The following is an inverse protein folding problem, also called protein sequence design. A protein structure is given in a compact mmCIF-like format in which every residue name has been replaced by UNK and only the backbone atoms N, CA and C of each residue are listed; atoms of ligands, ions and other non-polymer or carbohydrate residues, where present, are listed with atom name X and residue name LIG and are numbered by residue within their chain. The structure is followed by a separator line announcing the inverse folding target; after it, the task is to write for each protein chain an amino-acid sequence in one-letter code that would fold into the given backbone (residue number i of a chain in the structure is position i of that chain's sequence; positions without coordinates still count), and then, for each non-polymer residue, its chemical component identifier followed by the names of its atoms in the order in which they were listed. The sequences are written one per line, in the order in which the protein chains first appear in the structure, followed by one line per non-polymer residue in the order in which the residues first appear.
data_IF_446047532355
#
_entry.id   IF_446047532355
#
_cell.length_a   1.000
_cell.length_b   1.000
_cell.length_c   1.000
_cell.angle_alpha   90.00
_cell.angle_beta   90.00
_cell.angle_gamma   90.00
#
_symmetry.space_group_name_H-M   'P 1'
#
loop_
_entity.id
_entity.type
_entity.pdbx_description
1 polymer ?
#
# COMPACT_ATOMS: atom_id res chain seq x y z
N UNK A 1 7.10 -1.63 -8.28
CA UNK A 1 6.14 -2.32 -9.37
C UNK A 1 5.59 -1.45 -10.47
N UNK A 2 5.68 -1.32 -11.85
CA UNK A 2 5.35 -0.44 -12.61
C UNK A 2 3.39 -1.32 -13.19
N UNK A 3 2.78 -1.08 -12.30
CA UNK A 3 1.50 -1.55 -12.22
C UNK A 3 0.28 -0.52 -12.85
N UNK A 4 -0.87 -0.99 -13.10
CA UNK A 4 -2.00 -0.17 -12.96
C UNK A 4 -2.29 0.23 -12.01
N UNK A 5 -1.86 -0.38 -11.08
CA UNK A 5 -2.91 0.75 -9.88
C UNK A 5 -1.82 1.47 -9.75
N UNK A 6 -0.51 2.42 -10.09
CA UNK A 6 -0.09 3.68 -9.92
C UNK A 6 -0.60 4.70 -11.04
N UNK A 7 -1.68 5.00 -10.80
CA UNK A 7 -2.49 6.00 -11.93
C UNK A 7 -2.30 7.02 -11.78
N UNK A 8 -1.29 7.76 -10.69
CA UNK A 8 -0.86 9.25 -10.87
C UNK A 8 -0.45 9.68 -12.69
N UNK A 9 -0.92 10.91 -13.03
CA UNK A 9 -0.76 11.19 -14.09
C UNK A 9 -1.51 10.56 -15.10
N UNK A 10 -2.52 9.63 -15.20
CA UNK A 10 -2.52 8.81 -15.99
C UNK A 10 -4.20 9.79 -16.74
N UNK A 11 -3.84 9.96 -18.11
CA UNK A 11 -5.37 10.20 -19.20
C UNK A 11 -6.26 9.18 -18.80
N UNK A 12 -7.60 9.66 -19.19
CA UNK A 12 -8.54 8.55 -20.15
C UNK A 12 -9.32 7.35 -18.98
N UNK A 13 -9.12 8.10 -17.91
CA UNK A 13 -10.28 7.65 -16.54
C UNK A 13 -11.69 8.51 -16.17
N UNK A 14 -12.20 8.88 -16.94
CA UNK A 14 -13.32 9.47 -16.97
C UNK A 14 -13.60 10.51 -15.86
N UNK A 15 -15.10 10.72 -15.42
CA UNK A 15 -14.98 11.65 -14.09
C UNK A 15 -15.08 10.97 -13.02
N UNK A 16 -15.02 11.39 -12.26
CA UNK A 16 -15.13 11.41 -11.20
C UNK A 16 -16.27 11.28 -10.73
N UNK A 17 -17.19 10.43 -10.35
CA UNK A 17 -18.27 9.43 -9.78
C UNK A 17 -18.41 9.68 -8.29
N UNK A 18 -19.53 10.75 -7.36
CA UNK A 18 -19.34 10.80 -6.30
C UNK A 18 -21.11 10.22 -5.81
N UNK A 19 -21.19 9.18 -5.04
CA UNK A 19 -22.80 9.07 -4.85
C UNK A 19 -23.48 9.61 -3.57
N UNK A 20 -24.20 9.93 -3.60
CA UNK A 20 -24.64 11.23 -2.60
C UNK A 20 -25.11 10.26 -1.70
N UNK A 21 -25.19 9.84 -0.18
CA UNK A 21 -24.97 8.99 0.53
C UNK A 21 -24.80 7.76 0.91
N UNK A 22 -23.85 7.39 0.19
CA UNK A 22 -22.89 6.25 -0.45
C UNK A 22 -23.45 5.53 1.47
N UNK A 23 -23.50 4.07 1.06
CA UNK A 23 -23.30 3.54 2.70
C UNK A 23 -22.16 2.63 2.64
N UNK A 24 -21.66 2.34 3.67
CA UNK A 24 -20.12 2.39 4.11
C UNK A 24 -20.46 0.91 3.27
N UNK A 25 -21.16 0.01 3.15
CA UNK A 25 -20.88 -1.53 2.29
C UNK A 25 -22.48 -1.49 1.08
N UNK A 26 -22.08 -1.54 -0.14
CA UNK A 26 -23.26 -1.53 -1.03
C UNK A 26 -24.24 -2.79 -1.12
N UNK A 27 -23.29 -3.44 -0.53
CA UNK A 27 -23.51 -4.86 0.24
C UNK A 27 -22.96 -5.96 1.12
N UNK A 28 -23.44 -7.08 1.61
CA UNK A 28 -23.39 -8.34 2.24
C UNK A 28 -22.18 -8.80 2.47
N UNK A 29 -21.52 -9.12 0.98
CA UNK A 29 -20.85 -9.51 0.35
C UNK A 29 -19.26 -8.72 0.63
N UNK A 30 -19.60 -7.63 0.58
CA UNK A 30 -18.46 -6.66 0.73
C UNK A 30 -18.22 -6.06 2.48
N UNK A 31 -19.00 -6.08 3.11
CA UNK A 31 -18.84 -6.53 4.62
C UNK A 31 -18.35 -7.65 5.23
N UNK A 32 -18.59 -8.95 4.20
CA UNK A 32 -17.88 -10.17 4.62
C UNK A 32 -16.20 -10.25 4.29
N UNK A 33 -16.16 -9.63 3.30
CA UNK A 33 -14.97 -9.61 2.59
C UNK A 33 -13.65 -8.98 3.31
N UNK A 34 -14.67 -7.05 4.12
CA UNK A 34 -13.89 -7.21 4.92
C UNK A 34 -13.41 -7.74 6.46
N UNK A 35 -14.44 -8.36 6.65
CA UNK A 35 -14.40 -9.31 7.99
C UNK A 35 -13.37 -10.06 7.91
N UNK A 36 -13.30 -11.04 6.50
CA UNK A 36 -12.45 -11.92 6.46
C UNK A 36 -11.01 -11.34 6.19
N UNK A 37 -10.58 -10.57 5.75
CA UNK A 37 -9.61 -9.71 5.91
C UNK A 37 -8.85 -9.08 7.29
N UNK A 38 -9.61 -9.01 7.97
CA UNK A 38 -9.80 -8.54 9.26
C UNK A 38 -8.97 -10.04 9.98
N UNK A 39 -9.71 -11.17 9.96
CA UNK A 39 -10.02 -12.32 10.36
C UNK A 39 -8.56 -12.85 10.22
N UNK A 40 -8.42 -13.06 8.88
CA UNK A 40 -7.27 -14.12 8.51
C UNK A 40 -5.69 -13.05 9.08
N UNK A 41 -6.07 -11.76 8.50
CA UNK A 41 -4.92 -10.71 9.37
C UNK A 41 -4.49 -11.28 10.38
N UNK A 42 -5.32 -11.66 11.27
CA UNK A 42 -4.87 -12.17 12.71
C UNK A 42 -3.79 -12.80 12.91
N UNK A 43 -3.48 -14.30 12.08
CA UNK A 43 -2.53 -14.87 12.17
C UNK A 43 -1.37 -14.40 11.78
N UNK A 44 -1.47 -12.89 11.49
CA UNK A 44 -0.06 -12.22 11.31
C UNK A 44 1.11 -12.97 10.14
N UNK A 45 0.46 -13.72 9.45
CA UNK A 45 1.14 -14.14 8.39
C UNK A 45 1.67 -13.05 7.20
N UNK A 46 1.05 -12.06 7.02
CA UNK A 46 1.50 -10.86 6.33
C UNK A 46 1.71 -9.59 7.23
N UNK A 47 1.92 -8.75 6.30
CA UNK A 47 1.78 -7.50 6.76
C UNK A 47 1.53 -6.59 6.19
N UNK A 48 0.81 -5.32 6.57
CA UNK A 48 0.24 -4.38 5.57
C UNK A 48 0.49 -3.79 4.42
N UNK A 49 2.01 -3.90 3.79
CA UNK A 49 2.72 -3.87 2.54
C UNK A 49 2.89 -5.14 1.58
N UNK A 50 3.15 -6.09 2.40
CA UNK A 50 2.31 -7.34 1.48
C UNK A 50 1.13 -7.70 1.45
N UNK A 51 0.38 -7.04 2.19
CA UNK A 51 -1.52 -6.67 1.55
C UNK A 51 -1.77 -5.79 0.27
N UNK A 52 -0.75 -5.02 0.37
CA UNK A 52 -0.75 -3.96 -0.79
C UNK A 52 -0.61 -4.56 -2.29
N UNK A 53 1.09 -5.18 -1.62
CA UNK A 53 1.57 -6.07 -3.00
C UNK A 53 0.86 -6.66 -3.81
N UNK A 54 0.16 -7.93 -2.48
CA UNK A 54 -1.43 -8.69 -3.25
C UNK A 54 -1.85 -7.93 -4.38
N UNK A 55 -2.42 -6.81 -3.94
CA UNK A 55 -3.37 -5.80 -4.96
C UNK A 55 -2.75 -5.54 -6.11
N UNK A 56 -1.45 -5.30 -5.74
CA UNK A 56 -0.67 -4.72 -7.08
C UNK A 56 -0.49 -5.71 -8.36
N UNK A 57 -0.13 -6.56 -7.85
CA UNK A 57 0.02 -7.99 -8.55
C UNK A 57 -1.53 -8.72 -9.03
N UNK A 58 -2.64 -8.03 -9.09
CA UNK A 58 -4.09 -8.56 -10.39
C UNK A 58 -3.65 -7.99 -11.30
N UNK A 59 -4.17 -9.24 -12.06
CA UNK A 59 -3.75 -8.81 -13.59
C UNK A 59 -4.60 -7.39 -13.79
N UNK A 60 -3.62 -6.38 -15.01
CA UNK A 60 -4.26 -5.24 -15.08
C UNK A 60 -5.62 -5.28 -15.41
N UNK A 61 -6.36 -6.11 -16.55
CA UNK A 61 -7.53 -5.57 -16.79
C UNK A 61 -8.78 -6.34 -15.64
N UNK A 62 -8.43 -7.36 -15.04
CA UNK A 62 -9.19 -7.36 -13.86
C UNK A 62 -8.92 -6.61 -12.99
N UNK A 63 -7.94 -5.98 -12.67
CA UNK A 63 -7.43 -4.96 -11.26
C UNK A 63 -8.53 -3.50 -12.14
N UNK A 64 -8.93 -3.24 -13.29
CA UNK A 64 -9.70 -2.10 -13.37
C UNK A 64 -11.13 -2.28 -13.73
N UNK A 65 -11.51 -3.58 -13.89
CA UNK A 65 -12.75 -4.07 -14.17
C UNK A 65 -13.09 -4.16 -12.67
N UNK A 66 -12.47 -4.70 -11.46
CA UNK A 66 -12.69 -4.82 -10.50
C UNK A 66 -13.38 -4.06 -9.52
N UNK A 67 -14.82 -4.25 -8.69
CA UNK A 67 -14.60 -3.21 -7.37
C UNK A 67 -13.96 -3.10 -6.43
N UNK A 68 -13.80 -2.28 -5.46
CA UNK A 68 -12.64 -1.86 -4.34
C UNK A 68 -12.84 -3.75 -3.81
N UNK A 69 -13.76 -4.01 -2.74
CA UNK A 69 -13.73 -5.64 -2.37
C UNK A 69 -13.93 -6.05 -3.55
N UNK A 70 -14.00 -6.28 -4.44
CA UNK A 70 -13.39 -7.78 -5.33
C UNK A 70 -11.69 -7.47 -5.07
N UNK A 71 -10.93 -6.47 -4.98
CA UNK A 71 -9.53 -6.16 -4.73
C UNK A 71 -8.90 -6.59 -3.82
N UNK A 72 -9.82 -6.46 -2.97
CA UNK A 72 -9.49 -7.30 -1.43
C UNK A 72 -9.81 -8.57 -1.40
N UNK A 73 -10.92 -9.12 -2.06
CA UNK A 73 -11.06 -10.65 -1.78
C UNK A 73 -9.84 -11.44 -2.62
N UNK A 74 -9.43 -10.91 -4.02
CA UNK A 74 -8.38 -11.62 -4.70
C UNK A 74 -6.78 -11.90 -4.20
N UNK A 75 -6.70 -10.39 -3.55
CA UNK A 75 -5.60 -10.44 -2.81
C UNK A 75 -5.11 -11.19 -1.79
N UNK A 76 -6.84 -11.54 -0.66
CA UNK A 76 -6.57 -12.50 0.39
C UNK A 76 -6.53 -13.54 -0.10
N UNK A 77 -7.02 -14.34 -1.18
CA UNK A 77 -7.03 -15.61 -1.62
C UNK A 77 -5.57 -15.95 -2.21
N UNK A 78 -5.08 -14.61 -2.75
CA UNK A 78 -3.65 -15.00 -3.23
C UNK A 78 -2.52 -15.06 -1.62
N UNK A 79 -2.50 -14.28 -0.95
CA UNK A 79 -2.17 -14.49 0.40
C UNK A 79 -2.33 -15.69 1.27
N UNK A 80 -3.59 -16.07 0.89
CA UNK A 80 -4.19 -17.65 1.84
C UNK A 80 -3.07 -18.45 1.43
N UNK A 81 -3.02 -18.86 -0.06
CA UNK A 81 -2.24 -19.65 -0.56
C UNK A 81 -0.96 -19.60 -0.48
N UNK A 82 0.10 -18.54 -0.76
CA UNK A 82 1.33 -18.06 -0.80
C UNK A 82 1.37 -17.85 1.06
N UNK A 83 0.35 -18.37 2.06
CA UNK A 83 1.30 -18.58 3.33
C UNK A 83 0.86 -19.48 3.47
N UNK A 84 0.36 -20.57 2.54
CA UNK A 84 0.03 -22.10 2.82
C UNK A 84 -1.26 -22.22 4.06
N UNK A 85 -1.89 -21.22 4.23
CA UNK A 85 -3.12 -21.35 4.94
C UNK A 85 -4.07 -22.07 4.28
N UNK A 86 -4.54 -21.83 3.61
CA UNK A 86 -5.23 -22.51 2.21
C UNK A 86 -4.63 -23.25 1.08
N UNK A 87 -5.46 -24.43 0.11
CA UNK A 87 -4.59 -24.82 -1.25
C UNK A 87 -5.31 -23.96 -2.10
N UNK A 88 -5.10 -24.43 -3.38
CA UNK A 88 -5.66 -23.40 -4.79
C UNK A 88 -7.17 -24.01 -4.95
N UNK A 89 -7.21 -25.34 -4.63
CA UNK A 89 -8.04 -26.50 -4.73
C UNK A 89 -8.94 -26.40 -3.60
N UNK A 90 -8.75 -25.94 -2.57
CA UNK A 90 -9.46 -25.89 -1.18
C UNK A 90 -10.74 -24.38 -1.89
N UNK A 91 -9.79 -23.91 -2.39
CA UNK A 91 -10.33 -22.21 -2.41
C UNK A 91 -11.26 -22.41 -4.16
N UNK A 92 -10.70 -23.32 -4.75
CA UNK A 92 -11.92 -23.19 -6.15
C UNK A 92 -12.98 -24.37 -6.00
N UNK A 93 -12.90 -24.98 -5.08
CA UNK A 93 -14.10 -26.07 -4.18
C UNK A 93 -14.95 -25.93 -3.43
N UNK A 94 -14.21 -24.64 -2.55
CA UNK A 94 -15.08 -24.42 -0.99
C UNK A 94 -14.88 -25.48 -0.25
N UNK A 95 -14.20 -26.55 0.02
CA UNK A 95 -14.18 -27.60 0.46
C UNK A 95 -12.35 -28.04 0.97
N UNK A 96 -12.82 -27.92 2.49
CA UNK A 96 -11.13 -28.24 3.17
C UNK A 96 -10.89 -29.52 2.44
N UNK A 97 -9.59 -29.56 2.31
CA UNK A 97 -9.13 -30.74 1.63
C UNK A 97 -8.96 -31.83 3.41
N UNK A 98 -8.56 -31.50 4.05
CA UNK A 98 -8.14 -31.86 5.64
C UNK A 98 -8.65 -30.67 6.66
N UNK A 99 -8.05 -31.41 8.05
CA UNK A 99 -8.69 -30.30 8.73
C UNK A 99 -7.56 -29.41 9.35
N UNK A 100 -7.77 -28.39 9.54
CA UNK A 100 -7.30 -27.02 10.18
C UNK A 100 -6.33 -27.69 11.20
N UNK A 101 -4.80 -27.33 11.00
CA UNK A 101 -4.29 -27.56 12.39
C UNK A 101 -2.86 -26.53 12.03
N UNK A 102 -2.67 -26.33 13.65
CA UNK A 102 -1.62 -25.53 14.16
C UNK A 102 -1.74 -23.49 13.77
N UNK A 103 -3.24 -23.30 14.05
CA UNK A 103 -4.21 -22.30 13.46
C UNK A 103 -5.17 -21.92 14.45
N UNK A 104 -5.24 -20.98 15.24
CA UNK A 104 -6.52 -20.24 15.62
C UNK A 104 -7.34 -19.23 15.29
N UNK A 105 -8.50 -18.87 14.75
CA UNK A 105 -9.42 -18.13 14.67
C UNK A 105 -9.18 -17.15 15.44
N UNK A 106 -9.59 -15.93 15.14
CA UNK A 106 -10.12 -14.99 16.00
C UNK A 106 -11.71 -14.92 16.27
N UNK A 107 -12.21 -15.09 17.45
CA UNK A 107 -13.22 -15.10 18.14
C UNK A 107 -13.58 -14.03 18.05
N UNK A 108 -15.39 -14.00 18.78
CA UNK A 108 -16.11 -12.51 18.57
C UNK A 108 -15.59 -11.78 19.60
N UNK A 109 -15.26 -12.05 21.15
CA UNK A 109 -15.26 -11.40 22.37
C UNK A 109 -13.89 -10.87 21.97
N UNK A 110 -12.86 -11.24 20.99
CA UNK A 110 -11.28 -10.94 20.78
C UNK A 110 -11.41 -10.01 19.76
N UNK A 111 -12.09 -9.58 19.03
CA UNK A 111 -12.58 -8.91 17.87
C UNK A 111 -12.15 -7.23 18.67
N UNK A 112 -12.77 -6.58 19.21
CA UNK A 112 -12.54 -5.39 20.00
C UNK A 112 -11.39 -4.98 20.06
N UNK A 113 -10.55 -6.34 21.20
CA UNK A 113 -9.48 -5.76 21.58
C UNK A 113 -8.17 -6.00 20.67
N UNK A 114 -8.32 -7.16 19.48
CA UNK A 114 -7.55 -6.83 17.94
C UNK A 114 -7.78 -5.79 17.67
N UNK A 115 -9.03 -4.95 17.37
CA UNK A 115 -9.30 -3.83 16.42
C UNK A 115 -7.89 -2.81 17.22
N UNK A 116 -8.42 -2.53 18.20
CA UNK A 116 -7.70 -1.36 19.34
C UNK A 116 -6.07 -1.56 19.32
N UNK A 117 -5.64 -3.02 19.21
CA UNK A 117 -4.40 -3.00 19.07
C UNK A 117 -3.76 -3.05 17.89
N UNK A 118 -3.73 -1.18 17.55
CA UNK A 118 -3.29 -0.76 16.50
C UNK A 118 -1.52 -0.98 16.58
N UNK A 119 -0.82 -1.54 15.19
CA UNK A 119 0.30 -1.28 15.15
C UNK A 119 0.70 -0.03 14.45
N UNK A 120 1.72 0.83 14.90
CA UNK A 120 2.52 1.72 14.43
C UNK A 120 3.14 1.31 13.43
N UNK A 121 3.21 1.86 11.70
CA UNK A 121 4.31 1.86 11.22
C UNK A 121 5.43 2.94 11.83
N UNK A 122 4.94 3.82 12.38
CA UNK A 122 6.07 4.79 13.31
C UNK A 122 6.72 4.14 14.38
N UNK A 123 8.16 4.38 14.21
CA UNK A 123 9.22 3.85 15.20
C UNK A 123 9.73 4.66 15.73
N UNK A 124 9.54 4.58 17.39
CA UNK A 124 10.63 5.34 18.07
C UNK A 124 12.02 4.33 18.02
N UNK A 125 12.58 4.71 16.98
CA UNK A 125 14.19 4.38 17.17
C UNK A 125 14.72 5.47 16.59
N UNK A 126 16.50 5.83 16.87
CA UNK A 126 17.32 6.84 16.95
C UNK A 126 17.98 6.42 15.71
N UNK A 127 17.27 7.05 14.33
CA UNK A 127 18.04 7.02 12.97
C UNK A 127 18.35 7.96 13.00
N UNK A 128 19.28 8.55 12.19
CA UNK A 128 19.62 10.31 11.60
C UNK A 128 19.27 10.37 10.77
N UNK A 129 18.49 11.80 10.71
CA UNK A 129 17.83 11.96 9.33
C UNK A 129 19.05 12.01 8.22
N UNK A 130 18.46 11.69 6.96
CA UNK A 130 19.79 12.16 5.91
C UNK A 130 19.51 14.00 5.49
N UNK A 131 18.34 13.93 5.56
CA UNK A 131 17.87 15.63 5.01
C UNK A 131 16.99 16.11 6.17
N UNK A 132 16.95 17.59 5.94
CA UNK A 132 16.26 18.33 6.87
C UNK A 132 15.01 19.48 6.23
N UNK A 133 14.02 19.60 6.27
CA UNK A 133 12.95 20.86 5.81
C UNK A 133 13.87 21.82 4.87
N UNK A 134 13.63 22.28 3.74
CA UNK A 134 14.41 23.03 2.93
C UNK A 134 15.20 22.87 2.04
N UNK A 135 16.03 21.00 1.91
CA UNK A 135 16.43 20.35 1.24
C UNK A 135 16.23 20.49 0.25
N UNK A 136 16.89 20.43 -0.80
CA UNK A 136 16.37 20.08 -2.12
C UNK A 136 16.81 18.77 -2.20
N UNK A 137 16.05 17.78 -3.17
CA UNK A 137 16.48 16.55 -3.50
C UNK A 137 16.15 16.18 -4.73
N UNK A 138 16.88 15.15 -5.34
CA UNK A 138 16.29 14.39 -6.06
C UNK A 138 15.54 13.24 -5.89
N UNK A 139 14.34 13.11 -6.68
CA UNK A 139 14.06 11.31 -6.57
C UNK A 139 14.87 10.27 -7.41
N UNK A 140 14.98 8.96 -6.45
CA UNK A 140 15.52 8.07 -7.62
C UNK A 140 14.99 7.60 -8.72
N UNK A 141 15.43 7.53 -10.04
CA UNK A 141 14.43 6.61 -10.87
C UNK A 141 14.93 5.18 -10.99
N UNK A 142 13.99 4.50 -10.24
CA UNK A 142 14.34 2.95 -10.43
C UNK A 142 12.56 2.47 -10.81
N UNK A 143 13.00 1.60 -11.13
CA UNK A 143 11.67 0.43 -11.39
C UNK A 143 12.01 -0.64 -11.25
N UNK A 144 11.64 -0.98 -9.90
CA UNK A 144 11.76 -2.51 -9.18
C UNK A 144 10.15 -3.40 -9.41
N UNK A 145 10.73 -4.37 -9.42
CA UNK A 145 9.50 -5.36 -10.04
C UNK A 145 9.17 -6.17 -8.58
N UNK A 146 8.90 -5.54 -7.91
CA UNK A 146 8.49 -6.10 -5.96
C UNK A 146 7.81 -4.45 -5.61
N UNK A 147 7.40 -4.57 -4.50
CA UNK A 147 6.37 -3.42 -3.82
C UNK A 147 7.74 -2.43 -3.74
N UNK A 148 6.70 -0.95 -3.92
CA UNK A 148 7.66 0.52 -3.89
C UNK A 148 6.48 1.52 -3.63
N UNK A 149 6.79 2.41 -2.70
CA UNK A 149 6.03 3.67 -2.83
C UNK A 149 6.22 4.66 -3.23
N UNK A 150 7.69 4.98 -4.18
CA UNK A 150 7.50 6.38 -5.09
C UNK A 150 6.90 5.91 -6.42
N UNK A 151 6.04 6.73 -6.62
CA UNK A 151 4.88 6.65 -7.87
C UNK A 151 5.93 6.91 -8.81
N UNK A 152 5.44 6.52 -10.13
CA UNK A 152 5.98 6.76 -11.66
C UNK A 152 6.25 8.49 -11.93
N UNK A 153 5.00 8.98 -11.54
CA UNK A 153 5.67 10.46 -11.78
C UNK A 153 6.36 11.10 -11.12
N UNK A 154 6.69 10.98 -9.68
CA UNK A 154 7.67 11.36 -8.90
C UNK A 154 8.90 10.65 -9.27
N UNK A 155 9.27 9.67 -10.06
CA UNK A 155 10.52 9.33 -10.36
C UNK A 155 11.77 10.31 -11.14
N UNK A 156 12.70 10.36 -10.65
CA UNK A 156 13.68 11.67 -11.22
C UNK A 156 13.23 12.91 -11.64
N UNK A 157 12.75 13.30 -10.35
CA UNK A 157 12.03 14.44 -10.46
C UNK A 157 12.70 15.38 -8.98
N UNK A 158 12.87 16.92 -9.04
CA UNK A 158 13.54 17.57 -8.40
C UNK A 158 12.65 17.67 -7.13
N UNK A 159 12.74 18.03 -6.33
CA UNK A 159 11.64 18.63 -5.01
C UNK A 159 12.50 19.12 -4.02
N UNK A 160 11.61 19.32 -2.70
CA UNK A 160 12.04 20.29 -1.98
C UNK A 160 11.68 19.75 -0.26
N UNK A 161 12.12 18.98 0.18
CA UNK A 161 11.81 18.49 2.00
C UNK A 161 10.51 19.46 2.29
N UNK A 162 9.73 19.29 2.72
CA UNK A 162 8.44 20.32 3.07
C UNK A 162 8.84 19.87 5.05
N UNK A 163 9.28 18.48 5.19
CA UNK A 163 8.88 18.29 7.01
C UNK A 163 9.16 16.35 6.70
N UNK A 164 10.06 16.32 7.97
CA UNK A 164 10.17 15.48 8.17
C UNK A 164 9.30 14.47 9.01
N UNK A 165 8.68 13.31 8.90
CA UNK A 165 7.73 12.69 9.41
C UNK A 165 8.24 11.92 10.89
N UNK A 166 9.76 11.96 10.73
CA UNK A 166 10.34 10.96 11.83
C UNK A 166 10.74 9.41 11.46
N UNK A 167 10.99 8.84 12.04
CA UNK A 167 11.41 7.19 11.52
C UNK A 167 10.12 6.35 11.74
N UNK A 168 10.26 5.55 10.01
CA UNK A 168 9.11 4.82 9.81
C UNK A 168 9.74 3.38 9.07
N UNK A 169 8.95 2.01 9.33
CA UNK A 169 8.95 0.92 8.62
C UNK A 169 8.99 1.28 6.98
N UNK A 170 10.25 1.01 6.31
CA UNK A 170 10.97 0.98 4.79
C UNK A 170 9.59 -0.33 4.49
N UNK A 171 8.42 0.63 3.94
CA UNK A 171 7.94 -0.51 2.90
C UNK A 171 8.41 -1.47 1.61
N UNK A 172 9.12 -0.85 1.14
CA UNK A 172 9.62 -1.89 -0.01
C UNK A 172 10.81 -2.67 0.73
N UNK A 173 11.15 -2.65 1.52
CA UNK A 173 11.64 -3.97 1.71
C UNK A 173 10.60 -5.33 3.16
N UNK A 174 9.67 -4.18 3.51
CA UNK A 174 8.70 -4.86 4.64
C UNK A 174 8.10 -5.80 3.89
N UNK A 175 7.39 -5.63 2.58
CA UNK A 175 6.55 -6.29 1.93
C UNK A 175 7.00 -7.08 1.00
N UNK A 176 8.73 -7.40 0.90
CA UNK A 176 9.59 -8.43 -0.15
C UNK A 176 9.84 -9.28 1.14
N UNK A 177 10.95 -8.74 2.07
CA UNK A 177 11.49 -9.47 2.78
C UNK A 177 10.96 -9.28 4.15
N UNK A 178 9.83 -8.67 4.53
CA UNK A 178 9.71 -8.85 5.83
C UNK A 178 10.66 -7.88 6.61
N UNK A 179 12.13 -7.58 6.07
CA UNK A 179 12.75 -6.51 6.48
C UNK A 179 12.27 -5.04 7.11
N UNK A 180 12.02 -4.68 8.33
CA UNK A 180 11.29 -3.64 8.63
C UNK A 180 12.69 -2.03 8.07
N UNK A 181 13.67 -2.66 7.88
CA UNK A 181 14.63 -1.36 7.81
C UNK A 181 14.39 0.26 8.14
N UNK A 182 14.47 0.25 9.09
CA UNK A 182 13.71 1.55 9.81
C UNK A 182 13.93 2.77 8.86
N UNK A 183 13.70 4.13 8.85
CA UNK A 183 14.85 5.33 8.18
C UNK A 183 13.37 6.15 8.17
N UNK A 184 14.25 7.25 7.92
CA UNK A 184 12.68 8.67 7.77
C UNK A 184 11.96 8.84 6.75
N UNK A 185 11.21 9.14 7.20
CA UNK A 185 9.81 9.39 6.14
C UNK A 185 9.34 10.94 5.70
N UNK A 186 10.02 11.53 4.48
CA UNK A 186 9.54 12.69 4.55
C UNK A 186 8.76 13.21 3.59
N UNK A 187 7.76 14.55 4.05
CA UNK A 187 7.24 14.93 2.68
C UNK A 187 7.69 16.05 1.52
N UNK A 188 7.74 15.30 0.97
CA UNK A 188 8.49 15.88 -0.04
C UNK A 188 7.56 16.86 -1.23
N UNK A 189 8.11 18.17 -1.15
CA UNK A 189 6.96 18.94 -2.31
C UNK A 189 7.59 19.45 -3.93
N UNK A 190 6.85 19.03 -4.53
CA UNK A 190 7.40 18.80 -6.47
C UNK A 190 6.31 19.86 -6.80
N UNK A 191 6.99 21.00 -7.51
CA UNK A 191 6.30 21.95 -7.92
C UNK A 191 5.59 21.67 -9.42
N UNK A 192 4.16 22.08 -9.69
CA UNK A 192 3.51 21.08 -10.72
C UNK A 192 3.87 21.24 -11.88
N UNK A 193 4.66 22.14 -12.10
CA UNK A 193 5.75 22.08 -13.60
C UNK A 193 7.03 21.47 -13.56
N UNK A 194 7.46 20.61 -12.26
CA UNK A 194 8.58 19.84 -12.66
C UNK A 194 7.57 18.59 -12.80
N UNK A 195 6.82 18.30 -12.53
CA UNK A 195 6.04 16.68 -12.96
C UNK A 195 5.40 16.98 -14.14
N UNK A 196 4.84 18.39 -14.50
CA UNK A 196 3.74 17.68 -15.64
C UNK A 196 4.32 19.00 -16.96
N UNK A 197 5.26 19.70 -16.76
CA UNK A 197 5.92 20.39 -17.72
C UNK A 197 5.30 21.95 -17.37
N UNK A 198 5.69 22.60 -18.80
CA UNK A 198 5.50 24.03 -18.46
C UNK A 198 3.89 24.49 -18.38
N UNK A 199 3.20 23.99 -19.17
CA UNK A 199 1.62 24.61 -19.23
C UNK A 199 0.74 23.67 -18.29
N UNK A 200 1.51 23.39 -16.54
CA UNK A 200 1.07 23.32 -15.68
C UNK A 200 0.81 24.36 -14.87
N UNK A 201 0.19 24.66 -13.38
CA UNK A 201 -0.61 25.89 -13.20
C UNK A 201 1.57 25.61 -12.27
N UNK A 202 1.97 27.42 -12.49
CA UNK A 202 2.92 27.66 -11.61
C UNK A 202 2.68 27.73 -10.15
N UNK A 203 1.91 27.71 -9.07
CA UNK A 203 1.53 28.07 -7.93
C UNK A 203 1.55 26.54 -7.54
N UNK A 204 0.73 25.79 -8.20
CA UNK A 204 0.39 24.36 -7.96
C UNK A 204 0.98 23.74 -7.10
N UNK A 205 1.24 22.52 -6.16
CA UNK A 205 2.44 21.83 -5.90
C UNK A 205 1.97 20.14 -5.48
N UNK A 206 2.50 19.05 -5.69
CA UNK A 206 2.19 17.91 -4.86
C UNK A 206 3.36 17.49 -3.87
N UNK A 207 2.57 17.28 -2.85
CA UNK A 207 3.57 16.20 -1.68
C UNK A 207 3.40 14.95 -1.51
N UNK A 208 4.37 14.40 -1.43
CA UNK A 208 4.34 12.90 -1.36
C UNK A 208 5.67 12.64 -0.72
N UNK A 209 4.96 11.73 0.29
CA UNK A 209 5.66 11.03 1.51
C UNK A 209 7.00 10.29 0.79
N UNK A 210 8.03 10.19 1.05
CA UNK A 210 9.06 9.37 0.61
C UNK A 210 10.19 9.14 1.84
N UNK A 211 10.88 7.91 1.86
CA UNK A 211 11.91 7.63 2.76
C UNK A 211 12.96 7.99 2.32
N UNK A 212 14.18 8.21 3.43
CA UNK A 212 15.34 8.61 2.96
C UNK A 212 15.84 7.26 1.36
N UNK A 213 15.74 6.52 1.37
CA UNK A 213 16.31 5.81 -0.24
C UNK A 213 15.72 5.34 -0.45
N UNK A 214 14.90 6.76 -1.30
CA UNK A 214 14.42 7.22 -2.37
C UNK A 214 14.61 8.07 -2.93
N UNK A 215 15.77 8.96 -1.93
CA UNK A 215 16.32 10.29 -2.28
C UNK A 215 18.00 10.52 -2.48
N UNK A 216 18.13 11.32 -3.21
CA UNK A 216 19.88 11.85 -3.27
C UNK A 216 19.44 13.87 -3.42
N UNK A 217 20.60 14.27 -2.54
CA UNK A 217 21.01 15.40 -2.92
C UNK A 217 20.58 16.15 -3.98
N UNK A 218 20.10 17.17 -4.20
CA UNK A 218 20.33 17.74 -5.46
C UNK A 218 20.76 18.96 -5.76
#
# INVERSE_FOLDING_TARGET
MNGVHDMGGMHGVGRVEIEKNEPVFHSEWEARVHALNLACGFHRRWNIDMGRHSRERIPPAEYLAATYYEKWLRGLEMLLVEQGLVTAKELQTGRAESKASGVSALRVPEVATFLRNRRHARLDENVPPKFKPGDRVLTHNDHPIGHTRLPRYARGKRGVIDRDHGVFVFADTHAMTRDKKPQHCYSVRFAARELWGASASARDSVYVDLWDDHLDPA
#
